data_IF_686570711321
#
_entry.id   IF_686570711321
#
_cell.length_a   1.000
_cell.length_b   1.000
_cell.length_c   1.000
_cell.angle_alpha   90.00
_cell.angle_beta   90.00
_cell.angle_gamma   90.00
#
_symmetry.space_group_name_H-M   'P 1'
#
loop_
_entity.id
_entity.type
_entity.pdbx_description
1 polymer ?
#
# COMPACT_ATOMS: atom_id res chain seq x y z
N UNK A 1 -1.08 25.47 -31.19
CA UNK A 1 -0.56 23.89 -31.95
C UNK A 1 1.31 24.24 -31.13
N UNK A 2 1.42 23.31 -29.76
CA UNK A 2 3.21 23.30 -29.88
C UNK A 2 3.08 23.14 -28.34
N UNK A 3 3.82 22.41 -27.41
CA UNK A 3 4.86 21.42 -27.77
C UNK A 3 5.17 20.54 -26.39
N UNK A 4 5.20 19.24 -27.24
CA UNK A 4 5.74 17.96 -25.83
C UNK A 4 6.93 18.20 -25.58
N UNK A 5 7.09 18.13 -24.27
CA UNK A 5 7.83 18.08 -23.27
C UNK A 5 8.76 18.59 -22.16
N UNK A 6 7.07 19.14 -21.11
CA UNK A 6 7.56 19.37 -19.74
C UNK A 6 7.03 19.21 -18.69
N UNK A 7 6.09 18.02 -18.67
CA UNK A 7 5.26 17.70 -16.99
C UNK A 7 5.44 16.46 -17.11
N UNK A 8 6.46 15.94 -17.65
CA UNK A 8 6.41 13.89 -17.48
C UNK A 8 7.42 13.67 -15.81
N UNK A 9 8.27 15.02 -15.50
CA UNK A 9 9.34 14.91 -14.96
C UNK A 9 8.98 15.57 -13.24
N UNK A 10 7.70 15.45 -12.64
CA UNK A 10 7.49 15.85 -11.92
C UNK A 10 7.05 14.59 -11.12
N UNK A 11 6.94 14.11 -9.60
CA UNK A 11 6.84 12.85 -9.25
C UNK A 11 5.32 13.50 -8.33
N UNK A 12 4.34 13.20 -9.09
CA UNK A 12 3.41 13.50 -8.08
C UNK A 12 2.94 13.31 -6.48
N UNK A 13 4.13 12.81 -5.84
CA UNK A 13 4.75 12.29 -4.24
C UNK A 13 5.68 13.15 -3.54
N UNK A 14 6.68 14.00 -4.51
CA UNK A 14 7.28 14.77 -3.64
C UNK A 14 7.10 16.18 -2.98
N UNK A 15 6.09 16.76 -3.82
CA UNK A 15 5.11 18.28 -3.78
C UNK A 15 3.81 18.15 -3.02
N UNK A 16 3.66 17.19 -2.47
CA UNK A 16 2.02 16.89 -2.31
C UNK A 16 1.52 16.86 -0.66
N UNK A 17 0.53 17.86 -0.52
CA UNK A 17 0.12 18.38 1.19
C UNK A 17 0.14 17.23 2.01
N UNK A 18 -0.37 16.02 1.69
CA UNK A 18 -1.02 14.71 2.48
C UNK A 18 0.52 13.44 1.67
N UNK A 19 1.07 13.30 2.89
CA UNK A 19 2.33 12.42 2.75
C UNK A 19 2.17 11.22 1.52
N UNK A 20 0.84 10.43 2.17
CA UNK A 20 0.34 9.55 1.72
C UNK A 20 -1.00 9.50 0.72
N UNK A 21 -0.97 9.25 -0.26
CA UNK A 21 -1.48 9.86 -1.31
C UNK A 21 -2.83 8.53 -1.41
N UNK A 22 -3.30 8.07 -0.40
CA UNK A 22 -4.37 6.99 -0.26
C UNK A 22 -5.51 7.03 -1.08
N UNK A 23 -6.06 8.01 -1.06
CA UNK A 23 -7.57 8.43 -1.44
C UNK A 23 -7.80 8.38 -3.43
N UNK A 24 -6.34 8.40 -3.78
CA UNK A 24 -5.88 8.05 -5.21
C UNK A 24 -5.64 6.76 -5.28
N UNK A 25 -5.34 5.90 -4.28
CA UNK A 25 -5.58 4.24 -4.63
C UNK A 25 -6.74 3.75 -4.82
N UNK A 26 -6.90 3.37 -6.40
CA UNK A 26 -8.01 1.86 -6.32
C UNK A 26 -8.04 0.88 -5.18
N UNK A 27 -9.61 0.64 -5.45
CA UNK A 27 -9.31 -0.62 -4.38
C UNK A 27 -8.91 -0.37 -3.36
N UNK A 28 -8.54 0.94 -2.45
CA UNK A 28 -8.08 1.06 -1.21
C UNK A 28 -8.56 0.22 -0.06
N UNK A 29 -9.83 0.30 0.18
CA UNK A 29 -10.75 -0.58 1.70
C UNK A 29 -10.38 -1.94 1.01
N UNK A 30 -10.01 -2.53 0.18
CA UNK A 30 -10.20 -3.72 -0.38
C UNK A 30 -8.34 -4.15 0.24
N UNK A 31 -7.61 -3.01 -0.34
CA UNK A 31 -6.08 -3.71 -0.19
C UNK A 31 -5.95 -3.30 1.32
N UNK A 32 -6.61 -2.49 2.24
CA UNK A 32 -6.33 -2.12 3.23
C UNK A 32 -6.84 -3.45 4.38
N UNK A 33 -8.13 -4.37 3.73
CA UNK A 33 -8.64 -5.42 4.39
C UNK A 33 -7.68 -6.64 4.28
N UNK A 34 -6.97 -6.16 3.53
CA UNK A 34 -6.23 -7.55 2.45
C UNK A 34 -5.31 -7.64 3.35
N UNK A 35 -4.42 -6.39 3.18
CA UNK A 35 -3.12 -5.80 4.31
C UNK A 35 -3.23 -6.34 5.54
N UNK A 36 -4.37 -5.74 6.32
CA UNK A 36 -4.78 -5.93 8.05
C UNK A 36 -4.42 -7.57 8.20
N UNK A 37 -5.92 -8.21 7.26
CA UNK A 37 -5.86 -9.47 7.53
C UNK A 37 -4.74 -10.29 7.15
N UNK A 38 -3.92 -10.36 6.51
CA UNK A 38 -2.33 -10.79 6.52
C UNK A 38 -1.49 -10.95 7.16
N UNK A 39 -1.62 -9.70 7.80
CA UNK A 39 -0.73 -9.57 8.80
C UNK A 39 -0.93 -10.12 9.92
N UNK A 40 -2.30 -9.93 10.67
CA UNK A 40 -3.09 -10.70 11.44
C UNK A 40 -3.10 -12.11 11.38
N UNK A 41 -3.22 -13.09 10.00
CA UNK A 41 -3.15 -14.05 9.89
C UNK A 41 -1.82 -14.76 9.84
N UNK A 42 -0.71 -13.90 8.99
CA UNK A 42 0.49 -14.25 9.95
C UNK A 42 1.18 -14.13 11.64
N UNK A 43 0.53 -13.08 12.22
CA UNK A 43 0.64 -13.21 13.70
C UNK A 43 0.10 -14.02 14.32
N UNK A 44 -0.48 -14.64 13.96
CA UNK A 44 -1.61 -16.04 14.86
C UNK A 44 -0.91 -17.02 14.54
N UNK A 45 -0.64 -17.49 13.10
CA UNK A 45 -0.42 -18.56 12.43
C UNK A 45 0.84 -19.10 12.90
N UNK A 46 1.65 -18.46 12.82
CA UNK A 46 2.95 -18.61 13.16
C UNK A 46 3.28 -19.49 14.85
N UNK A 47 2.88 -18.91 15.53
CA UNK A 47 2.26 -19.41 16.85
C UNK A 47 1.95 -20.48 16.92
N UNK A 48 0.85 -21.05 16.40
CA UNK A 48 -0.09 -22.00 16.04
C UNK A 48 1.01 -23.41 16.37
N UNK A 49 1.65 -22.70 14.81
CA UNK A 49 2.64 -23.86 14.01
C UNK A 49 3.57 -24.21 14.96
N UNK A 50 4.26 -23.24 15.77
CA UNK A 50 5.30 -23.67 16.88
C UNK A 50 4.72 -24.60 17.72
N UNK A 51 3.62 -24.16 18.51
CA UNK A 51 3.09 -24.95 19.42
C UNK A 51 2.97 -26.31 19.32
N UNK A 52 2.18 -26.78 17.92
CA UNK A 52 1.94 -28.33 16.94
C UNK A 52 3.31 -29.02 16.96
N UNK A 53 3.92 -28.33 16.45
CA UNK A 53 5.57 -28.82 15.91
C UNK A 53 6.94 -28.88 17.09
N UNK A 54 6.48 -28.32 17.81
CA UNK A 54 7.29 -28.41 19.17
C UNK A 54 7.38 -29.72 20.12
#
# INVERSE_FOLDING_TARGET
>A
MGGHGAHADKPCYLHSKHMYNLDRMKYLLVKMLIFVFTCFSIGVAIPVYVVIFQ
#
